data_IF_346310776020
#
_entry.id   IF_346310776020
#
_cell.length_a   1.000
_cell.length_b   1.000
_cell.length_c   1.000
_cell.angle_alpha   90.00
_cell.angle_beta   90.00
_cell.angle_gamma   90.00
#
_symmetry.space_group_name_H-M   'P 1'
#
loop_
_entity.id
_entity.type
_entity.pdbx_description
1 polymer ?
#
# COMPACT_ATOMS: atom_id res chain seq x y z
N UNK A 1 21.06 -16.02 -17.45
CA UNK A 1 21.57 -15.85 -15.99
C UNK A 1 20.85 -14.76 -15.33
N UNK A 2 20.75 -15.19 -13.56
CA UNK A 2 20.54 -13.97 -13.37
C UNK A 2 21.67 -12.64 -13.14
N UNK A 3 21.04 -11.42 -12.81
CA UNK A 3 22.07 -10.48 -12.64
C UNK A 3 22.33 -10.33 -11.82
N UNK A 4 23.56 -10.13 -10.70
CA UNK A 4 23.39 -9.90 -9.39
C UNK A 4 22.74 -9.01 -8.58
N UNK A 5 21.78 -7.88 -9.35
CA UNK A 5 21.30 -7.09 -8.51
C UNK A 5 19.82 -7.83 -8.35
N UNK A 6 19.68 -8.81 -9.60
CA UNK A 6 18.11 -8.97 -9.59
C UNK A 6 18.53 -10.64 -8.75
N UNK A 7 19.40 -11.33 -8.31
CA UNK A 7 19.55 -12.03 -7.32
C UNK A 7 19.55 -11.73 -5.99
N UNK A 8 20.11 -10.20 -5.33
CA UNK A 8 19.96 -9.59 -4.39
C UNK A 8 18.45 -9.02 -4.19
N UNK A 9 17.43 -8.44 -5.24
CA UNK A 9 16.11 -8.38 -4.83
C UNK A 9 15.35 -9.43 -4.60
N UNK A 10 15.37 -11.02 -4.24
CA UNK A 10 14.78 -11.96 -4.49
C UNK A 10 15.15 -12.29 -2.52
N UNK A 11 16.07 -11.74 -2.42
CA UNK A 11 16.22 -11.83 -0.96
C UNK A 11 15.53 -11.09 0.00
N UNK A 12 14.37 -10.12 -0.65
CA UNK A 12 13.52 -9.51 -0.15
C UNK A 12 12.17 -10.78 -0.37
N UNK A 13 12.55 -11.24 -0.97
CA UNK A 13 10.88 -12.27 -1.28
C UNK A 13 10.45 -12.60 -0.04
N UNK A 14 9.55 -12.68 0.04
CA UNK A 14 8.50 -13.33 1.13
C UNK A 14 8.97 -15.25 1.13
N UNK A 15 9.46 -15.83 2.52
CA UNK A 15 9.96 -17.52 2.64
C UNK A 15 11.14 -17.28 2.33
N UNK A 16 12.36 -16.48 1.21
CA UNK A 16 13.23 -17.51 0.88
C UNK A 16 14.28 -16.89 1.60
N UNK A 17 14.34 -16.16 2.91
CA UNK A 17 15.13 -15.87 3.85
C UNK A 17 14.51 -16.68 5.38
N UNK A 18 13.62 -16.82 5.50
CA UNK A 18 13.10 -17.34 6.80
C UNK A 18 13.53 -18.90 7.14
N UNK A 19 14.11 -18.64 8.68
CA UNK A 19 14.82 -20.09 9.23
C UNK A 19 13.45 -21.22 9.34
N UNK A 20 13.85 -22.25 8.71
CA UNK A 20 13.15 -23.43 8.71
C UNK A 20 13.65 -24.20 10.46
N UNK A 21 14.34 -23.67 10.94
CA UNK A 21 14.60 -24.51 12.36
C UNK A 21 14.80 -23.25 13.78
N UNK A 22 14.42 -23.38 14.96
CA UNK A 22 14.31 -22.12 15.83
C UNK A 22 15.95 -22.18 16.32
N UNK A 23 16.40 -21.82 16.73
CA UNK A 23 17.76 -22.08 17.96
C UNK A 23 17.98 -21.42 18.83
N UNK A 24 18.15 -21.96 19.78
CA UNK A 24 17.49 -21.19 21.39
C UNK A 24 18.36 -19.95 22.05
N UNK A 25 19.01 -19.22 21.50
CA UNK A 25 20.04 -18.28 22.05
C UNK A 25 19.61 -16.36 21.49
N UNK A 26 18.71 -16.61 20.02
CA UNK A 26 18.41 -15.27 20.23
C UNK A 26 16.97 -15.23 18.58
N UNK A 27 16.33 -16.28 19.00
CA UNK A 27 15.04 -17.00 18.60
C UNK A 27 14.34 -15.88 17.87
N UNK A 28 14.73 -15.32 17.00
CA UNK A 28 13.60 -13.98 15.90
C UNK A 28 13.30 -14.72 15.05
N UNK A 29 14.08 -15.25 14.29
CA UNK A 29 13.45 -16.37 12.83
C UNK A 29 13.26 -15.08 12.13
N UNK A 30 13.97 -14.13 12.24
CA UNK A 30 13.87 -12.71 11.33
C UNK A 30 13.98 -12.54 10.29
N UNK A 31 13.43 -13.62 8.99
CA UNK A 31 14.21 -13.31 7.37
C UNK A 31 14.23 -11.83 7.09
N UNK A 32 15.31 -11.94 5.97
CA UNK A 32 15.60 -10.67 4.92
C UNK A 32 14.23 -9.69 4.76
N UNK A 33 13.15 -10.56 4.36
CA UNK A 33 12.03 -9.73 3.44
C UNK A 33 11.63 -9.25 4.61
N UNK A 34 11.37 -9.66 6.61
CA UNK A 34 11.09 -8.42 7.30
C UNK A 34 11.61 -7.32 7.80
N UNK A 35 13.49 -7.76 7.02
CA UNK A 35 14.21 -6.67 7.94
C UNK A 35 14.03 -5.40 6.71
N UNK A 36 13.86 -6.16 5.35
CA UNK A 36 13.65 -5.11 4.44
C UNK A 36 12.69 -4.18 4.19
N UNK A 37 11.70 -4.65 4.79
CA UNK A 37 10.34 -4.29 5.05
C UNK A 37 9.99 -3.13 6.13
N UNK A 38 10.73 -3.74 7.03
CA UNK A 38 10.95 -2.90 8.54
C UNK A 38 11.65 -1.44 8.45
N UNK A 39 12.94 -1.74 7.44
CA UNK A 39 13.50 -0.35 7.03
C UNK A 39 13.03 0.53 6.01
N UNK A 40 11.71 0.02 5.24
CA UNK A 40 10.98 0.89 4.20
C UNK A 40 9.50 1.19 4.80
N UNK A 41 9.74 0.77 6.11
CA UNK A 41 8.38 1.08 6.74
C UNK A 41 8.62 2.65 7.51
N UNK A 42 9.51 2.73 7.95
CA UNK A 42 10.32 3.82 8.72
C UNK A 42 11.03 5.16 7.49
N UNK A 43 11.14 4.93 6.07
CA UNK A 43 11.11 5.35 5.14
C UNK A 43 12.90 5.28 4.94
N UNK A 44 13.41 4.12 5.39
CA UNK A 44 14.92 3.81 4.95
C UNK A 44 15.00 2.73 3.81
N UNK A 45 16.33 2.73 3.48
CA UNK A 45 16.36 1.76 2.37
C UNK A 45 17.84 0.74 2.96
N UNK A 46 17.95 -0.09 2.31
CA UNK A 46 18.60 -1.30 2.75
C UNK A 46 19.30 -1.76 1.06
N UNK A 47 20.79 -1.38 1.40
CA UNK A 47 21.63 -2.04 -0.06
C UNK A 47 22.19 -2.97 0.16
N UNK A 48 22.60 -3.73 -0.43
CA UNK A 48 23.69 -5.26 -0.46
C UNK A 48 24.67 -5.43 -1.32
N UNK A 49 26.00 -5.53 -1.08
CA UNK A 49 26.47 -5.69 -1.98
C UNK A 49 27.33 -7.05 -1.61
N UNK A 50 27.65 -8.08 -2.50
CA UNK A 50 27.89 -9.69 -1.97
C UNK A 50 28.88 -9.65 -3.18
N UNK A 51 30.36 -10.19 -2.87
CA UNK A 51 31.05 -11.13 -4.33
C UNK A 51 31.46 -12.22 -3.55
N UNK A 52 31.27 -13.45 -3.73
CA UNK A 52 31.37 -14.67 -3.79
C UNK A 52 33.00 -14.78 -3.51
N UNK A 53 32.99 -15.24 -1.96
CA UNK A 53 35.09 -15.47 -1.64
C UNK A 53 35.35 -14.06 -0.84
N UNK A 54 34.77 -13.12 -0.78
CA UNK A 54 34.86 -11.28 -0.28
C UNK A 54 34.20 -11.19 0.49
N UNK A 55 33.14 -12.18 0.83
CA UNK A 55 31.96 -11.98 1.59
C UNK A 55 30.73 -10.77 1.42
N UNK A 56 29.87 -10.49 2.77
CA UNK A 56 28.56 -9.71 2.22
C UNK A 56 28.68 -8.29 3.11
N UNK A 57 28.48 -7.06 2.53
CA UNK A 57 27.98 -5.88 3.38
C UNK A 57 26.86 -5.69 3.19
N UNK A 58 26.36 -5.15 4.12
CA UNK A 58 24.69 -4.80 4.19
C UNK A 58 24.75 -3.43 4.56
N UNK A 59 24.49 -2.24 3.94
CA UNK A 59 24.29 -0.77 4.38
C UNK A 59 22.77 -0.65 4.75
N UNK A 60 22.44 -0.29 5.62
CA UNK A 60 21.26 0.52 5.91
C UNK A 60 20.89 2.09 6.29
N UNK A 61 20.23 2.56 5.69
CA UNK A 61 19.99 3.92 4.91
C UNK A 61 18.93 4.13 6.45
N UNK A 62 19.03 4.61 7.47
CA UNK A 62 17.63 5.17 7.87
C UNK A 62 17.56 6.80 7.93
N UNK A 63 16.32 7.45 7.53
CA UNK A 63 16.58 8.83 8.28
C UNK A 63 17.00 9.48 9.76
N UNK A 64 17.40 10.15 9.91
CA UNK A 64 17.65 10.47 11.75
C UNK A 64 16.50 10.74 12.06
N UNK A 65 15.46 11.55 11.62
CA UNK A 65 14.34 11.61 12.20
C UNK A 65 13.08 10.92 11.74
N UNK A 66 12.36 10.61 12.87
CA UNK A 66 10.79 9.63 12.64
C UNK A 66 10.10 10.41 11.19
N UNK A 67 9.68 9.40 9.97
CA UNK A 67 9.44 9.87 9.25
C UNK A 67 8.10 10.11 9.31
N UNK A 68 7.38 11.24 9.38
CA UNK A 68 5.90 11.28 9.15
C UNK A 68 5.63 11.06 7.32
N UNK A 69 4.82 10.01 7.99
CA UNK A 69 3.98 9.44 7.07
C UNK A 69 2.82 10.18 6.68
N UNK A 70 2.46 10.93 6.09
CA UNK A 70 1.49 11.92 5.38
C UNK A 70 0.48 10.67 4.95
N UNK A 71 -0.79 11.04 5.34
CA UNK A 71 -1.82 10.03 5.09
C UNK A 71 -3.04 10.85 4.42
N UNK A 72 -4.24 10.02 3.38
CA UNK A 72 -5.19 10.74 3.60
C UNK A 72 -5.96 9.62 4.23
N UNK A 73 -7.04 10.79 4.88
CA UNK A 73 -8.44 9.77 6.02
C UNK A 73 -9.11 9.97 5.03
N UNK A 74 -9.42 8.43 4.94
CA UNK A 74 -10.83 8.15 4.42
C UNK A 74 -12.15 7.71 5.50
N UNK A 75 -13.37 7.34 4.80
CA UNK A 75 -14.30 7.05 5.71
C UNK A 75 -14.53 6.08 5.02
N UNK A 76 -15.01 4.51 5.06
CA UNK A 76 -15.70 3.54 4.81
C UNK A 76 -16.17 2.79 5.67
N UNK A 77 -17.49 2.65 5.47
CA UNK A 77 -18.67 2.56 6.60
C UNK A 77 -18.74 3.84 7.60
N UNK A 78 -18.71 3.40 9.09
CA UNK A 78 -18.55 4.15 10.01
C UNK A 78 -17.19 4.12 10.73
N UNK A 79 -16.01 3.54 9.74
CA UNK A 79 -15.01 3.55 10.46
C UNK A 79 -13.61 4.47 9.33
N UNK A 80 -12.42 4.92 10.08
CA UNK A 80 -11.51 5.84 9.38
C UNK A 80 -10.53 5.28 9.41
N UNK A 81 -9.86 5.05 7.99
CA UNK A 81 -8.75 4.72 7.69
C UNK A 81 -7.62 5.57 7.32
N UNK A 82 -6.57 5.52 6.94
CA UNK A 82 -5.75 6.44 6.52
C UNK A 82 -4.97 5.74 5.54
N UNK A 83 -5.19 6.40 4.04
CA UNK A 83 -4.16 5.86 3.22
C UNK A 83 -2.93 6.75 2.99
N UNK A 84 -1.50 5.89 3.37
CA UNK A 84 -0.27 6.73 3.02
C UNK A 84 -0.30 7.34 1.46
N UNK A 85 -0.20 8.56 1.36
CA UNK A 85 -0.27 9.95 0.27
C UNK A 85 0.79 9.63 -0.69
N UNK A 86 1.75 8.44 -0.50
CA UNK A 86 2.89 8.01 -0.99
C UNK A 86 2.19 7.17 -2.22
N UNK A 87 1.08 6.39 -1.81
CA UNK A 87 0.62 5.20 -2.54
C UNK A 87 -0.63 5.71 -3.49
N UNK A 88 -1.16 6.76 -3.13
CA UNK A 88 -1.55 7.30 -4.20
C UNK A 88 -1.78 7.99 -5.32
N UNK A 89 -1.94 7.45 -6.44
CA UNK A 89 -1.65 7.29 -8.01
C UNK A 89 -2.78 9.03 -8.01
N UNK A 90 -4.46 8.86 -7.65
CA UNK A 90 -5.34 10.21 -7.91
C UNK A 90 -6.44 9.49 -7.06
N UNK A 91 -7.43 10.40 -7.25
CA UNK A 91 -9.07 10.12 -6.88
C UNK A 91 -9.80 10.42 -8.01
N UNK A 92 -10.55 9.56 -8.17
CA UNK A 92 -11.62 9.64 -8.84
C UNK A 92 -13.23 9.95 -8.46
N UNK A 93 -13.68 10.94 -8.86
CA UNK A 93 -15.21 11.11 -9.07
C UNK A 93 -16.17 10.33 -10.21
N UNK A 94 -16.87 9.15 -10.16
CA UNK A 94 -17.34 8.77 -11.39
C UNK A 94 -18.83 7.97 -11.14
N UNK A 95 -19.50 8.21 -11.51
CA UNK A 95 -20.88 7.47 -11.96
C UNK A 95 -20.98 5.96 -11.19
N UNK A 96 -22.07 5.58 -10.51
CA UNK A 96 -22.14 3.87 -10.29
C UNK A 96 -21.95 3.03 -11.53
N UNK A 97 -22.39 3.70 -12.54
CA UNK A 97 -22.89 2.66 -14.06
C UNK A 97 -21.38 2.92 -15.22
N UNK A 98 -20.57 3.59 -14.06
CA UNK A 98 -18.97 3.53 -14.97
C UNK A 98 -18.34 2.37 -14.72
N UNK A 99 -18.63 1.62 -13.31
CA UNK A 99 -18.38 0.33 -12.80
C UNK A 99 -18.89 -0.69 -13.38
N UNK A 100 -18.28 -1.69 -14.15
CA UNK A 100 -18.56 -2.73 -14.82
C UNK A 100 -17.52 -4.04 -14.22
N UNK A 101 -18.55 -4.85 -14.23
CA UNK A 101 -17.96 -5.98 -13.87
C UNK A 101 -17.32 -7.07 -14.73
N UNK A 102 -16.21 -7.72 -15.04
CA UNK A 102 -15.60 -8.59 -15.75
C UNK A 102 -15.06 -9.95 -14.49
N UNK A 103 -15.52 -10.81 -14.68
CA UNK A 103 -15.26 -12.59 -14.40
C UNK A 103 -15.82 -12.22 -12.71
N UNK A 104 -17.00 -11.47 -12.36
CA UNK A 104 -16.76 -11.02 -10.89
C UNK A 104 -16.29 -10.11 -10.29
N UNK A 105 -15.41 -9.66 -10.89
CA UNK A 105 -14.69 -8.25 -10.31
C UNK A 105 -15.23 -6.90 -10.76
N UNK A 106 -15.19 -6.22 -10.23
CA UNK A 106 -15.35 -4.90 -10.12
C UNK A 106 -14.21 -4.20 -10.24
N UNK A 107 -14.34 -3.54 -12.16
CA UNK A 107 -13.61 -2.58 -12.57
C UNK A 107 -14.05 -1.27 -13.18
N UNK A 108 -12.55 0.11 -13.10
CA UNK A 108 -13.22 0.76 -13.37
C UNK A 108 -11.66 0.83 -15.06
N UNK A 109 -12.50 1.99 -15.90
CA UNK A 109 -11.41 2.05 -17.38
C UNK A 109 -10.59 3.23 -16.63
N UNK A 110 -9.23 3.42 -16.36
CA UNK A 110 -8.59 4.48 -16.14
C UNK A 110 -7.25 4.62 -16.78
N UNK A 111 -7.13 5.87 -17.34
CA UNK A 111 -5.82 6.08 -18.56
C UNK A 111 -5.65 4.69 -19.71
N UNK A 112 -6.85 4.18 -20.33
CA UNK A 112 -7.09 2.91 -21.35
C UNK A 112 -6.56 1.56 -20.26
N UNK A 113 -6.42 2.09 -19.08
CA UNK A 113 -6.13 0.60 -17.94
C UNK A 113 -7.72 0.23 -17.67
N UNK A 114 -7.67 -1.27 -17.15
CA UNK A 114 -8.70 -1.65 -16.68
C UNK A 114 -8.12 -2.09 -15.12
N UNK A 115 -8.82 -1.06 -13.99
CA UNK A 115 -8.37 -1.06 -12.85
C UNK A 115 -9.05 -1.94 -11.97
N UNK A 116 -8.91 -2.97 -11.29
CA UNK A 116 -9.50 -3.37 -10.53
C UNK A 116 -10.26 -2.52 -9.31
N UNK A 117 -11.36 -2.68 -8.97
CA UNK A 117 -12.02 -1.98 -7.60
C UNK A 117 -12.11 -3.35 -6.83
N UNK A 118 -11.44 -2.88 -5.23
CA UNK A 118 -11.02 -3.92 -4.15
C UNK A 118 -11.84 -2.95 -3.17
N UNK A 119 -12.98 -3.92 -2.91
CA UNK A 119 -13.77 -3.25 -1.44
C UNK A 119 -13.16 -3.51 -0.03
N UNK A 120 -13.11 -2.81 0.29
CA UNK A 120 -12.03 -2.87 1.97
C UNK A 120 -13.17 -3.61 2.92
N UNK A 121 -13.88 -3.03 2.99
CA UNK A 121 -15.32 -3.67 3.50
C UNK A 121 -15.48 -4.96 4.00
N UNK A 122 -14.74 -5.58 2.49
CA UNK A 122 -15.21 -7.51 1.88
C UNK A 122 -13.57 -7.97 2.82
N UNK A 123 -12.91 -7.36 2.78
CA UNK A 123 -11.48 -7.52 3.33
C UNK A 123 -12.00 -7.44 4.85
N UNK A 124 -12.12 -6.42 5.31
CA UNK A 124 -12.38 -6.01 6.97
C UNK A 124 -13.27 -6.92 7.50
N UNK A 125 -14.10 -7.03 6.57
CA UNK A 125 -15.82 -7.80 7.45
C UNK A 125 -16.74 -6.71 7.78
N UNK A 126 -15.99 -5.54 7.86
CA UNK A 126 -17.11 -4.69 8.12
C UNK A 126 -18.83 -4.44 7.67
N UNK A 127 -19.22 -3.98 8.91
CA UNK A 127 -21.12 -4.54 8.27
C UNK A 127 -21.04 -3.11 7.75
N UNK A 128 -21.57 -3.43 6.21
CA UNK A 128 -22.09 -2.12 5.44
C UNK A 128 -23.18 -1.35 6.45
N UNK A 129 -23.32 -0.67 6.67
CA UNK A 129 -24.69 0.06 7.04
C UNK A 129 -25.79 0.21 5.46
N UNK A 130 -26.88 -0.31 5.50
CA UNK A 130 -27.84 0.14 4.43
C UNK A 130 -27.96 1.31 3.87
N UNK A 131 -26.52 1.55 2.89
CA UNK A 131 -26.55 3.10 2.40
C UNK A 131 -27.33 2.72 1.20
N UNK A 132 -28.40 3.60 0.70
CA UNK A 132 -28.71 3.90 -0.75
C UNK A 132 -28.05 4.26 -1.24
N UNK A 133 -27.07 3.04 -2.27
CA UNK A 133 -25.43 3.70 -3.49
C UNK A 133 -25.66 4.66 -4.04
N UNK A 134 -25.32 5.57 -3.86
CA UNK A 134 -25.11 7.10 -3.95
C UNK A 134 -24.82 7.02 -6.12
N UNK A 135 -25.63 7.59 -6.85
CA UNK A 135 -25.26 7.44 -7.97
C UNK A 135 -23.11 7.76 -8.24
N UNK A 136 -22.71 8.92 -7.56
CA UNK A 136 -21.81 9.18 -7.76
C UNK A 136 -20.72 8.41 -6.34
N UNK A 137 -19.93 7.67 -7.18
CA UNK A 137 -19.12 7.33 -6.12
C UNK A 137 -17.54 7.74 -5.99
N UNK A 138 -16.48 7.55 -5.15
CA UNK A 138 -15.50 7.95 -4.88
C UNK A 138 -14.41 6.46 -4.59
N UNK A 139 -13.44 7.32 -5.89
CA UNK A 139 -12.59 5.64 -5.91
C UNK A 139 -11.24 6.46 -5.97
N UNK A 140 -10.11 6.02 -5.06
CA UNK A 140 -8.99 6.07 -4.57
C UNK A 140 -8.28 5.27 -5.41
N UNK A 141 -7.30 5.78 -6.36
CA UNK A 141 -6.37 4.66 -7.25
C UNK A 141 -5.50 4.61 -6.30
N UNK A 142 -4.85 3.67 -5.72
CA UNK A 142 -3.47 3.02 -5.29
C UNK A 142 -2.78 2.57 -6.14
N UNK A 143 -1.40 2.29 -6.08
CA UNK A 143 -0.08 1.80 -6.71
C UNK A 143 0.07 0.87 -5.65
N UNK A 144 0.07 -0.62 -5.74
CA UNK A 144 1.00 -1.26 -5.51
C UNK A 144 2.34 -2.26 -5.73
N UNK A 145 2.61 -2.16 -5.95
CA UNK A 145 4.48 -2.49 -6.47
C UNK A 145 4.17 -2.62 -8.11
N UNK A 146 3.93 -1.48 -8.45
CA UNK A 146 3.81 -1.21 -9.79
C UNK A 146 2.57 -1.40 -10.53
N UNK A 147 1.44 -1.61 -9.88
CA UNK A 147 0.23 -2.44 -10.45
C UNK A 147 -0.97 -1.58 -9.49
N UNK A 148 -1.76 -0.45 -10.00
CA UNK A 148 -3.05 0.11 -9.75
C UNK A 148 -3.95 -0.64 -9.43
N UNK A 149 -4.73 -0.49 -8.22
CA UNK A 149 -5.80 -0.53 -7.76
C UNK A 149 -6.87 0.32 -7.21
N UNK A 150 -7.82 -0.01 -7.37
CA UNK A 150 -9.12 1.20 -7.04
C UNK A 150 -9.50 0.55 -5.63
N UNK A 151 -9.98 1.71 -4.71
CA UNK A 151 -10.56 1.73 -3.32
C UNK A 151 -11.81 2.51 -3.49
N UNK A 152 -13.04 1.70 -3.48
CA UNK A 152 -14.41 2.31 -2.84
C UNK A 152 -14.13 3.19 -1.71
N UNK A 153 -14.33 4.41 -1.64
CA UNK A 153 -14.56 5.11 -0.39
C UNK A 153 -15.73 5.47 0.09
N UNK A 154 -16.31 6.02 1.10
CA UNK A 154 -17.87 6.53 0.95
C UNK A 154 -17.73 8.02 1.45
N UNK A 155 -16.71 8.60 2.11
CA UNK A 155 -16.60 9.78 2.04
C UNK A 155 -15.26 10.50 2.49
N UNK A 156 -14.52 11.38 1.71
CA UNK A 156 -13.35 12.11 2.57
C UNK A 156 -13.74 12.76 3.56
N UNK A 157 -13.08 12.65 4.67
CA UNK A 157 -12.62 13.90 5.76
C UNK A 157 -11.29 14.67 5.53
N UNK A 158 -11.52 15.88 4.48
CA UNK A 158 -10.39 16.78 4.51
C UNK A 158 -10.07 17.12 6.00
N UNK A 159 -9.11 16.91 6.18
CA UNK A 159 -8.31 18.00 7.71
C UNK A 159 -8.59 18.95 7.95
N UNK A 160 -9.57 19.93 7.22
CA UNK A 160 -9.27 21.10 7.13
C UNK A 160 -10.66 21.32 8.39
N UNK A 161 -9.78 21.94 9.64
CA UNK A 161 -10.16 22.76 10.87
C UNK A 161 -10.74 23.82 10.28
N UNK A 162 -12.07 23.87 9.73
CA UNK A 162 -13.02 25.54 9.13
C UNK A 162 -12.59 26.43 10.01
N UNK A 163 -11.53 27.46 9.89
CA UNK A 163 -11.30 28.56 9.85
C UNK A 163 -11.73 29.65 9.06
N UNK A 164 -12.97 29.80 8.39
CA UNK A 164 -13.46 30.96 7.62
C UNK A 164 -13.53 30.61 6.58
N UNK A 165 -14.34 29.77 5.83
CA UNK A 165 -15.54 28.84 5.24
C UNK A 165 -15.07 29.48 3.56
N UNK A 166 -13.35 29.35 2.78
CA UNK A 166 -13.31 29.22 1.91
C UNK A 166 -12.28 27.86 1.51
N UNK A 167 -13.06 27.62 0.48
CA UNK A 167 -12.62 26.05 -0.17
C UNK A 167 -11.50 26.60 -0.99
N UNK A 168 -10.28 26.07 -1.29
CA UNK A 168 -9.16 25.76 -1.92
C UNK A 168 -8.90 24.66 -2.26
N UNK A 169 -9.15 24.77 -3.90
CA UNK A 169 -8.77 23.71 -4.45
C UNK A 169 -7.59 23.11 -4.73
#
# INVERSE_FOLDING_TARGET
EISDEKTIELLGTPGLSTAKTITDISGRGVGMDVVINKVQDIGGHVQITTETGKGTTMILLLPLSVSIIGGLIVNISNEKFVLPLSSIITTLKINNNEIKSLHGIEVIEYQDKIVPIVRVSDILEIQQDQYVVPDKVTIVIVDKGGKPYGRRITHFRCGCRQRNGKEYI
#
